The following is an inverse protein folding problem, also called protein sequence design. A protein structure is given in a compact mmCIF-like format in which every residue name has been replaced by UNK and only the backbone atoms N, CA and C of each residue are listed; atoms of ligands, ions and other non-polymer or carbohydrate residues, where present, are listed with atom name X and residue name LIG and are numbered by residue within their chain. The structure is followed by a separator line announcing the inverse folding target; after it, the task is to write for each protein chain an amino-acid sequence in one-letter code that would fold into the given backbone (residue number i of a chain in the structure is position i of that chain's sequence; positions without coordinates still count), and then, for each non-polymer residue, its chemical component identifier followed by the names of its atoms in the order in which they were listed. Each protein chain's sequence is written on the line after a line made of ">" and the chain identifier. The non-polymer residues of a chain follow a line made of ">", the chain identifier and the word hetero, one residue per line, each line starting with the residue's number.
data_IF_671055276728
#
_entry.id   IF_671055276728
#
_cell.length_a   1.000
_cell.length_b   1.000
_cell.length_c   1.000
_cell.angle_alpha   90.00
_cell.angle_beta   90.00
_cell.angle_gamma   90.00
#
_symmetry.space_group_name_H-M   'P 1'
#
loop_
_entity.id
_entity.type
_entity.pdbx_description
1 polymer ?
#
# COMPACT_ATOMS: atom_id res chain seq x y z
N UNK A 1 -14.96 16.31 19.60
CA UNK A 1 -15.15 17.35 18.61
C UNK A 1 -14.27 17.12 18.37
N UNK A 2 -13.63 16.23 17.47
CA UNK A 2 -12.31 15.69 16.57
C UNK A 2 -11.89 16.86 15.29
N UNK A 3 -10.82 17.33 15.56
CA UNK A 3 -10.43 18.21 14.53
C UNK A 3 -10.47 17.72 13.28
N UNK A 4 -10.84 18.37 12.42
CA UNK A 4 -10.46 18.25 10.90
C UNK A 4 -9.48 18.12 10.67
N UNK A 5 -9.10 17.50 10.19
CA UNK A 5 -6.91 17.08 10.07
C UNK A 5 -7.35 17.43 8.88
N UNK A 6 -6.74 18.91 8.48
CA UNK A 6 -6.09 19.09 7.44
C UNK A 6 -5.40 17.74 6.40
N UNK A 7 -6.07 16.92 5.79
CA UNK A 7 -4.99 16.10 5.10
C UNK A 7 -4.93 16.35 3.87
N UNK A 8 -3.68 16.85 4.06
CA UNK A 8 -3.34 17.15 2.31
C UNK A 8 -3.52 16.40 1.14
N UNK A 9 -4.19 15.90 0.60
CA UNK A 9 -4.47 14.94 -0.10
C UNK A 9 -3.74 15.75 -1.58
N UNK A 10 -3.71 16.74 -1.94
CA UNK A 10 -2.33 17.38 -2.64
C UNK A 10 -1.09 16.91 -1.85
N UNK A 11 -0.84 15.59 -1.91
CA UNK A 11 0.78 14.97 -1.59
C UNK A 11 1.72 14.75 -3.00
N UNK A 12 2.01 15.96 -3.52
CA UNK A 12 2.79 15.53 -5.08
C UNK A 12 4.32 14.94 -4.52
N UNK A 13 4.63 14.59 -3.72
CA UNK A 13 5.63 13.93 -3.16
C UNK A 13 5.91 12.81 -3.70
N UNK A 14 4.50 11.79 -3.42
CA UNK A 14 4.55 10.46 -3.69
C UNK A 14 4.67 10.09 -5.44
N UNK A 15 3.55 11.08 -6.09
CA UNK A 15 3.95 11.16 -7.76
C UNK A 15 4.94 10.68 -8.15
N UNK A 16 5.45 9.54 -9.08
CA UNK A 16 6.75 9.60 -10.10
C UNK A 16 7.16 8.27 -9.41
N UNK A 17 8.48 7.81 -10.20
CA UNK A 17 9.13 6.46 -10.30
C UNK A 17 9.83 6.48 -8.91
N UNK A 18 9.75 5.36 -8.36
CA UNK A 18 10.34 4.61 -7.27
C UNK A 18 10.80 3.12 -7.68
N UNK A 19 12.39 2.85 -6.81
CA UNK A 19 12.93 1.90 -7.10
C UNK A 19 13.50 1.39 -5.99
N UNK A 20 13.82 0.32 -5.74
CA UNK A 20 14.22 -0.35 -4.56
C UNK A 20 13.50 -1.70 -4.65
N UNK A 21 13.74 -2.44 -2.71
CA UNK A 21 13.36 -3.43 -2.62
C UNK A 21 12.39 -4.51 -1.80
N UNK A 22 11.70 -5.40 -1.89
CA UNK A 22 11.16 -6.26 -1.47
C UNK A 22 11.94 -7.02 -0.28
N UNK A 23 11.57 -6.77 1.07
CA UNK A 23 11.82 -7.32 1.92
C UNK A 23 10.92 -8.38 2.74
N UNK A 24 10.74 -9.49 2.91
CA UNK A 24 9.88 -10.25 3.75
C UNK A 24 10.77 -10.72 5.29
N UNK A 25 9.60 -10.42 6.26
CA UNK A 25 10.18 -10.47 7.60
C UNK A 25 9.30 -12.08 8.36
N UNK A 26 9.71 -12.32 8.70
CA UNK A 26 10.84 -12.26 9.25
C UNK A 26 11.91 -12.93 7.86
N UNK A 27 13.16 -12.61 8.10
CA UNK A 27 13.99 -12.83 7.15
C UNK A 27 14.39 -14.11 6.95
N UNK A 28 14.87 -14.27 5.76
CA UNK A 28 15.29 -15.99 5.49
C UNK A 28 16.10 -16.11 4.73
N UNK A 29 17.70 -16.86 5.47
CA UNK A 29 18.80 -16.54 4.38
C UNK A 29 18.60 -16.91 2.98
N UNK A 30 18.22 -17.91 2.71
CA UNK A 30 17.59 -18.16 1.30
C UNK A 30 17.04 -17.90 0.69
N UNK A 31 16.36 -16.40 1.11
CA UNK A 31 15.51 -16.00 -0.13
C UNK A 31 16.27 -14.79 -1.02
N UNK A 32 16.19 -15.32 -1.99
CA UNK A 32 16.89 -14.01 -3.13
C UNK A 32 15.92 -12.79 -3.22
N UNK A 33 16.67 -11.20 -3.01
CA UNK A 33 16.13 -10.42 -3.49
C UNK A 33 15.00 -9.79 -4.40
N UNK A 34 13.86 -9.02 -4.19
CA UNK A 34 13.20 -8.75 -4.75
C UNK A 34 13.13 -7.66 -5.02
N UNK A 35 13.33 -7.16 -6.20
CA UNK A 35 13.48 -5.62 -6.96
C UNK A 35 12.01 -5.32 -6.55
N UNK A 36 12.11 -3.87 -7.04
CA UNK A 36 10.90 -3.43 -6.93
C UNK A 36 10.38 -1.46 -7.74
N UNK A 37 9.97 -1.72 -8.70
CA UNK A 37 9.47 -0.45 -9.55
C UNK A 37 8.49 -0.26 -9.09
N UNK A 38 8.19 1.25 -8.49
CA UNK A 38 6.10 1.46 -7.97
C UNK A 38 6.03 2.84 -8.90
N UNK A 39 5.15 2.96 -9.66
CA UNK A 39 4.83 4.30 -10.57
C UNK A 39 3.88 4.47 -10.24
N UNK A 40 3.98 5.61 -9.36
CA UNK A 40 2.48 6.43 -8.67
C UNK A 40 1.81 8.00 -9.87
N UNK A 41 0.70 8.04 -10.10
CA UNK A 41 0.38 8.87 -11.00
C UNK A 41 -0.46 9.73 -9.84
N UNK A 42 -0.44 11.22 -10.40
CA UNK A 42 -1.44 12.70 -9.47
C UNK A 42 -2.50 11.27 -8.76
N UNK A 43 -2.53 12.24 -7.36
CA UNK A 43 -3.45 11.60 -6.50
C UNK A 43 -5.02 12.18 -7.19
N UNK A 44 -6.09 11.21 -6.57
CA UNK A 44 -7.63 11.85 -7.27
C UNK A 44 -7.90 12.88 -6.33
N UNK A 45 -7.97 14.02 -7.26
CA UNK A 45 -8.74 15.09 -6.65
C UNK A 45 -9.71 15.45 -6.47
N UNK A 46 -10.52 15.05 -7.27
CA UNK A 46 -11.56 15.29 -7.83
C UNK A 46 -12.55 13.70 -7.50
N UNK A 47 -14.02 13.55 -7.24
CA UNK A 47 -14.80 12.45 -6.84
C UNK A 47 -15.21 11.64 -8.25
N UNK A 48 -14.83 10.36 -8.55
CA UNK A 48 -15.34 9.02 -9.35
C UNK A 48 -13.72 9.56 -10.64
N UNK A 49 -12.43 10.12 -9.71
CA UNK A 49 -10.94 10.22 -10.69
C UNK A 49 -10.25 9.15 -9.64
N UNK A 50 -9.67 8.56 -10.65
CA UNK A 50 -8.53 7.73 -10.46
C UNK A 50 -7.04 8.44 -10.61
N UNK A 51 -5.64 8.09 -10.00
CA UNK A 51 -4.47 7.95 -10.25
C UNK A 51 -3.84 6.38 -10.57
N UNK A 52 -2.62 6.49 -11.14
CA UNK A 52 -2.04 5.30 -11.55
C UNK A 52 -1.34 4.78 -10.58
N UNK A 53 -1.38 3.66 -9.90
CA UNK A 53 -0.21 2.62 -8.90
C UNK A 53 -0.05 1.66 -9.56
N UNK A 54 1.52 1.49 -10.13
CA UNK A 54 1.59 0.24 -10.54
C UNK A 54 2.93 0.08 -9.46
N UNK A 55 3.01 -1.09 -9.31
CA UNK A 55 4.21 -2.13 -8.79
C UNK A 55 4.55 -3.14 -10.22
N UNK A 56 5.70 -3.49 -10.33
CA UNK A 56 6.65 -4.50 -10.90
C UNK A 56 7.87 -4.64 -9.87
N UNK A 57 7.42 -6.54 -9.82
CA UNK A 57 8.58 -6.82 -8.95
C UNK A 57 9.01 -7.53 -10.02
N UNK A 58 10.42 -7.71 -9.71
CA UNK A 58 11.46 -8.75 -10.72
C UNK A 58 12.62 -9.22 -9.49
N UNK A 59 12.78 -10.67 -10.05
CA UNK A 59 14.08 -11.26 -9.34
C UNK A 59 15.10 -11.82 -10.40
N UNK A 60 16.10 -11.30 -10.22
CA UNK A 60 17.24 -11.68 -11.15
C UNK A 60 17.10 -10.84 -12.39
N UNK A 61 16.41 -9.47 -12.68
CA UNK A 61 16.33 -8.87 -13.71
C UNK A 61 14.74 -9.44 -14.24
N UNK A 62 14.51 -10.69 -13.98
CA UNK A 62 13.16 -10.78 -14.67
C UNK A 62 11.91 -10.76 -14.02
N UNK A 63 10.95 -10.23 -14.48
CA UNK A 63 9.76 -9.63 -14.03
C UNK A 63 9.01 -10.94 -13.80
N UNK A 64 8.46 -11.03 -12.30
CA UNK A 64 7.81 -12.32 -11.73
C UNK A 64 6.10 -11.65 -11.79
N UNK A 65 5.70 -10.60 -11.15
CA UNK A 65 4.85 -9.70 -11.29
C UNK A 65 4.47 -8.48 -11.69
N UNK A 66 3.44 -8.17 -12.22
CA UNK A 66 2.88 -6.58 -12.10
C UNK A 66 1.77 -6.57 -11.52
N UNK A 67 1.60 -5.61 -10.79
CA UNK A 67 0.12 -4.86 -10.32
C UNK A 67 0.04 -4.28 -10.77
N UNK A 68 -1.47 -4.30 -11.52
CA UNK A 68 -1.30 -2.70 -12.14
C UNK A 68 -2.86 -2.02 -11.13
N UNK A 69 -2.98 -0.97 -10.25
CA UNK A 69 -3.47 -0.72 -9.20
C UNK A 69 -3.92 0.57 -9.80
N UNK A 70 -4.63 0.90 -9.69
CA UNK A 70 -5.26 2.45 -9.40
C UNK A 70 -5.86 2.75 -8.07
N UNK A 71 -5.49 4.07 -7.42
CA UNK A 71 -5.54 4.99 -6.36
C UNK A 71 -6.91 5.85 -6.78
N UNK A 72 -8.22 5.70 -6.44
CA UNK A 72 -9.16 5.94 -7.11
C UNK A 72 -9.91 7.13 -5.90
N UNK A 73 -10.72 7.90 -6.17
CA UNK A 73 -11.65 8.43 -5.16
C UNK A 73 -13.06 8.21 -5.75
N UNK A 74 -14.18 8.12 -4.74
CA UNK A 74 -15.50 7.21 -4.70
C UNK A 74 -16.09 8.99 -4.73
N UNK A 75 -16.88 8.98 -3.44
CA UNK A 75 -17.67 10.06 -3.30
C UNK A 75 -17.21 10.50 -1.73
N UNK A 76 -16.85 11.88 -2.35
CA UNK A 76 -15.92 12.75 -1.16
C UNK A 76 -14.81 12.49 -0.92
N UNK A 77 -14.14 13.57 -0.24
CA UNK A 77 -12.46 13.47 0.11
C UNK A 77 -12.24 12.18 0.65
N UNK A 78 -12.91 11.61 2.00
CA UNK A 78 -12.75 10.31 2.70
C UNK A 78 -12.61 9.08 2.01
N UNK A 79 -13.40 9.09 0.89
CA UNK A 79 -13.83 7.73 -0.11
C UNK A 79 -12.69 7.59 -0.74
N UNK A 80 -11.65 6.50 -0.20
CA UNK A 80 -10.92 6.48 -1.39
C UNK A 80 -10.68 4.92 -1.79
N UNK A 81 -10.02 4.41 -2.45
CA UNK A 81 -10.23 2.63 -2.50
C UNK A 81 -8.78 2.49 -3.73
N UNK A 82 -8.77 1.62 -3.97
CA UNK A 82 -7.66 0.78 -4.47
C UNK A 82 -8.14 -0.06 -5.30
N UNK A 83 -8.39 -0.28 -6.79
CA UNK A 83 -9.08 -0.52 -7.97
C UNK A 83 -7.87 -1.65 -8.24
N UNK A 84 -8.33 -3.22 -8.35
CA UNK A 84 -7.12 -3.51 -8.72
C UNK A 84 -7.72 -4.62 -9.93
N UNK A 85 -8.66 -3.94 -10.74
CA UNK A 85 -9.10 -4.14 -11.78
C UNK A 85 -10.24 -5.31 -11.46
N UNK A 86 -11.06 -5.93 -12.51
CA UNK A 86 -11.81 -6.87 -12.27
C UNK A 86 -13.19 -7.23 -11.37
N UNK A 87 -13.49 -5.58 -11.08
CA UNK A 87 -14.65 -5.45 -9.93
C UNK A 87 -14.12 -5.46 -8.51
N UNK A 88 -12.59 -5.83 -8.58
CA UNK A 88 -11.99 -5.67 -7.30
C UNK A 88 -11.91 -4.47 -6.45
N UNK A 89 -12.10 -3.90 -5.77
CA UNK A 89 -11.54 -2.54 -5.11
C UNK A 89 -10.92 -2.81 -3.17
N UNK A 90 -10.26 -2.07 -2.93
CA UNK A 90 -10.33 -2.33 -1.72
C UNK A 90 -9.90 -1.29 -0.81
N UNK A 91 -10.74 -0.90 -0.01
CA UNK A 91 -11.00 0.35 1.05
C UNK A 91 -9.46 1.18 1.47
N UNK A 92 -9.36 2.28 1.36
CA UNK A 92 -8.08 3.05 1.07
C UNK A 92 -8.14 3.97 2.45
N UNK A 93 -7.58 4.80 3.76
CA UNK A 93 -7.68 6.04 3.96
C UNK A 93 -6.59 6.45 4.55
N UNK A 94 -6.32 7.80 4.29
CA UNK A 94 -5.78 8.28 5.20
C UNK A 94 -5.62 8.20 6.71
N UNK A 95 -4.70 8.36 7.28
CA UNK A 95 -4.57 8.84 8.54
C UNK A 95 -2.93 9.16 8.96
N UNK A 96 -3.38 10.58 8.87
CA UNK A 96 -1.96 11.39 9.07
C UNK A 96 -1.24 11.83 8.09
N UNK A 97 -0.35 11.09 7.63
CA UNK A 97 0.86 11.26 6.71
C UNK A 97 0.78 9.75 5.82
N UNK A 98 0.33 8.63 6.59
CA UNK A 98 0.28 7.37 6.51
C UNK A 98 -1.23 6.81 5.55
N UNK A 99 -0.72 6.34 4.24
CA UNK A 99 -1.97 5.74 3.30
C UNK A 99 -2.52 4.29 4.04
N UNK A 100 -3.56 4.19 4.32
CA UNK A 100 -3.25 2.69 5.14
C UNK A 100 -4.90 1.81 4.26
N UNK A 101 -4.52 0.78 3.70
CA UNK A 101 -5.42 -0.25 3.16
C UNK A 101 -5.27 -1.66 3.93
N UNK A 102 -6.28 -1.70 4.23
CA UNK A 102 -6.74 -2.85 5.09
C UNK A 102 -7.57 -3.88 4.85
N UNK A 103 -7.48 -5.18 4.25
CA UNK A 103 -8.11 -5.99 3.32
C UNK A 103 -8.24 -7.39 3.78
N UNK A 104 -8.72 -8.29 3.63
CA UNK A 104 -8.91 -10.21 4.21
C UNK A 104 -8.88 -10.55 2.75
N UNK A 105 -8.13 -11.50 2.80
CA UNK A 105 -8.23 -12.47 1.69
C UNK A 105 -8.39 -14.02 2.33
N UNK A 106 -9.21 -14.78 2.31
CA UNK A 106 -9.44 -15.65 3.34
C UNK A 106 -9.59 -15.42 4.58
N UNK A 107 -8.57 -16.46 5.36
CA UNK A 107 -8.57 -16.49 6.86
C UNK A 107 -7.05 -15.52 7.41
N UNK A 108 -6.97 -14.48 6.50
CA UNK A 108 -5.71 -13.75 6.57
C UNK A 108 -6.06 -11.97 6.13
N UNK A 109 -6.02 -11.37 7.55
CA UNK A 109 -6.08 -10.21 7.57
C UNK A 109 -4.56 -9.53 7.04
N UNK A 110 -4.58 -8.80 5.80
CA UNK A 110 -3.33 -7.95 5.21
C UNK A 110 -3.34 -6.09 5.97
N UNK A 111 -2.69 -5.37 5.93
CA UNK A 111 -2.89 -4.03 6.07
C UNK A 111 -1.75 -3.36 5.68
N UNK A 112 -2.04 -3.18 4.37
CA UNK A 112 -0.99 -2.11 3.94
C UNK A 112 -0.97 -0.79 4.48
N UNK A 113 0.51 -0.31 4.39
CA UNK A 113 0.80 0.88 5.08
C UNK A 113 1.92 1.64 4.44
N UNK A 114 1.44 2.22 3.60
CA UNK A 114 2.13 3.32 2.59
C UNK A 114 2.55 4.54 3.34
N UNK A 115 3.41 5.12 3.57
CA UNK A 115 4.39 6.62 3.84
C UNK A 115 5.69 7.08 3.07
N UNK A 116 6.27 8.40 3.39
CA UNK A 116 7.41 8.90 2.66
C UNK A 116 8.04 9.22 4.03
N UNK A 117 9.38 8.46 4.33
CA UNK A 117 10.03 8.63 5.35
C UNK A 117 11.69 9.20 5.13
N UNK A 118 11.54 10.58 5.28
CA UNK A 118 12.42 10.97 4.33
C UNK A 118 12.69 11.12 2.74
N UNK A 119 13.77 10.21 2.13
CA UNK A 119 13.44 10.21 0.53
C UNK A 119 13.49 9.00 0.11
N UNK A 120 12.42 8.21 1.13
CA UNK A 120 11.94 6.47 0.81
C UNK A 120 10.57 6.50 0.89
N UNK A 121 9.67 5.81 0.07
CA UNK A 121 8.70 6.05 0.44
C UNK A 121 8.61 4.41 0.66
N UNK A 122 7.91 4.00 1.72
CA UNK A 122 7.71 3.03 2.42
C UNK A 122 6.55 2.09 2.16
N UNK A 123 6.55 1.39 2.20
CA UNK A 123 5.19 0.24 2.33
C UNK A 123 5.05 -1.34 2.55
N UNK A 124 4.59 -1.13 4.23
CA UNK A 124 4.50 -2.53 5.14
C UNK A 124 2.97 -2.86 4.46
N UNK A 125 3.19 -4.34 4.51
CA UNK A 125 1.99 -5.02 4.74
C UNK A 125 2.37 -5.81 5.87
N UNK A 126 1.71 -6.09 6.98
CA UNK A 126 1.28 -6.68 7.99
C UNK A 126 0.47 -7.86 7.68
N UNK A 127 0.70 -8.64 7.81
CA UNK A 127 0.05 -10.39 7.82
C UNK A 127 -0.19 -10.94 8.79
N UNK A 128 -1.50 -11.21 8.98
CA UNK A 128 -1.87 -11.19 10.88
C UNK A 128 -3.10 -12.51 10.44
N UNK A 129 -3.22 -13.85 11.22
CA UNK A 129 -4.60 -14.69 11.14
C UNK A 129 -5.98 -14.09 11.68
N UNK A 130 -6.60 -13.93 10.41
CA UNK A 130 -7.95 -13.77 10.54
C UNK A 130 -9.03 -14.73 11.52
N UNK A 131 -9.60 -14.18 12.59
CA UNK A 131 -10.09 -15.11 13.26
C UNK A 131 -11.62 -14.53 13.47
N UNK A 132 -12.33 -15.18 13.52
CA UNK A 132 -14.30 -14.46 13.91
C UNK A 132 -14.39 -14.31 15.22
N UNK A 133 -14.83 -12.82 15.29
CA UNK A 133 -14.82 -12.05 16.59
C UNK A 133 -15.72 -12.80 17.44
N UNK A 134 -14.80 -12.48 18.56
CA UNK A 134 -15.82 -12.93 19.66
C UNK A 134 -16.13 -11.98 20.69
N UNK A 135 -16.72 -12.02 21.94
CA UNK A 135 -17.05 -10.90 22.89
C UNK A 135 -15.95 -10.83 23.62
N UNK A 136 -15.52 -9.48 23.86
CA UNK A 136 -14.28 -9.21 24.14
C UNK A 136 -13.20 -9.05 23.24
N UNK A 137 -11.82 -8.41 24.06
CA UNK A 137 -11.19 -8.54 23.27
C UNK A 137 -10.35 -10.18 22.52
N UNK A 138 -10.18 -10.16 21.50
CA UNK A 138 -9.66 -11.62 20.89
C UNK A 138 -7.90 -11.52 20.23
N UNK A 139 -7.11 -11.83 20.74
CA UNK A 139 -5.72 -12.02 20.81
C UNK A 139 -5.57 -12.53 19.22
N UNK A 140 -4.79 -11.58 18.33
CA UNK A 140 -4.83 -12.25 16.64
C UNK A 140 -2.99 -12.41 16.83
N UNK A 141 -2.50 -13.55 15.75
CA UNK A 141 -1.61 -13.56 15.38
C UNK A 141 -0.66 -12.99 14.16
N UNK A 142 0.08 -11.92 14.53
CA UNK A 142 0.77 -11.35 13.54
C UNK A 142 1.90 -12.87 12.84
N UNK A 143 1.68 -13.08 11.28
CA UNK A 143 2.57 -13.73 11.27
C UNK A 143 4.28 -13.11 10.17
N UNK A 144 4.03 -12.06 9.53
CA UNK A 144 5.18 -11.92 8.91
C UNK A 144 4.75 -10.36 8.43
N UNK A 145 6.14 -9.33 8.02
CA UNK A 145 5.88 -8.11 7.31
C UNK A 145 6.44 -8.43 5.95
N UNK A 146 5.49 -7.89 4.83
CA UNK A 146 6.08 -7.92 3.44
C UNK A 146 6.88 -6.29 3.56
N UNK A 147 7.96 -5.61 3.81
CA UNK A 147 8.18 -4.32 3.26
C UNK A 147 8.79 -4.18 2.18
N UNK A 148 8.11 -2.65 1.36
CA UNK A 148 8.50 -2.24 0.61
C UNK A 148 10.16 -0.86 0.83
N UNK A 149 11.10 -1.15 0.42
CA UNK A 149 11.52 0.06 0.70
C UNK A 149 12.61 0.72 -0.71
N UNK A 150 11.65 1.66 -1.23
CA UNK A 150 11.63 2.16 -2.43
C UNK A 150 12.33 3.39 -2.68
N UNK A 151 12.96 4.24 -3.51
CA UNK A 151 13.71 5.74 -3.41
C UNK A 151 13.39 5.82 -4.68
N UNK A 152 13.37 7.75 -4.95
CA UNK A 152 12.72 8.58 -6.40
C UNK A 152 13.74 7.78 -7.24
N UNK A 153 13.51 7.55 -8.47
CA UNK A 153 14.61 7.73 -9.75
C UNK A 153 14.42 9.07 -9.89
N UNK A 154 15.75 9.87 -9.64
CA UNK A 154 16.23 10.83 -10.71
C UNK A 154 16.15 10.56 -12.62
N UNK A 155 15.14 11.30 -12.46
CA UNK A 155 14.91 11.55 -14.29
C UNK A 155 16.16 12.22 -14.49
#
# INVERSE_FOLDING_TARGET
>A
RYRKLNINLDNPKWNGTWYGSLTNYPTRPESSPMDVLMEIGPHPTSDNTCGMWRNTYAQNGQVQQVKDYRLCRGQGADDLFFDEGNGITLDARWIGDVLVTPFKYDNTLLVSCTRLIGDILQEEILIIDDKPAIKGPLSMRARSIQRLDVKRVKS
#
